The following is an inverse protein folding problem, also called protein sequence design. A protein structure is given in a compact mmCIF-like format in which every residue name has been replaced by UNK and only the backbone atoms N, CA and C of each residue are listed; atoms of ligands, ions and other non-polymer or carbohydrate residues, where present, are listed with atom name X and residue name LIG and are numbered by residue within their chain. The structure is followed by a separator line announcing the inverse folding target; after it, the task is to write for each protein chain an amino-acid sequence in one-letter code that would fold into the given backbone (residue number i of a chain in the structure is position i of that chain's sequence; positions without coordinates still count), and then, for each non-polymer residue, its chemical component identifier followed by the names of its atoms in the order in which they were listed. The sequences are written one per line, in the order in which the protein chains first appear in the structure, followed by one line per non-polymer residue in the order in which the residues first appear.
data_IF_682020157937
#
_entry.id   IF_682020157937
#
_cell.length_a   1.000
_cell.length_b   1.000
_cell.length_c   1.000
_cell.angle_alpha   90.00
_cell.angle_beta   90.00
_cell.angle_gamma   90.00
#
_symmetry.space_group_name_H-M   'P 1'
#
loop_
_entity.id
_entity.type
_entity.pdbx_description
1 polymer ?
#
# COMPACT_ATOMS: atom_id res chain seq x y z
N UNK A 1 11.68 2.27 17.49
CA UNK A 1 12.10 1.03 17.53
C UNK A 1 10.93 -0.11 16.60
N UNK A 2 11.12 0.08 15.15
CA UNK A 2 10.34 -0.11 14.65
C UNK A 2 10.51 -1.78 14.38
N UNK A 3 9.24 -2.56 14.87
CA UNK A 3 9.15 -4.49 14.70
C UNK A 3 9.07 -4.19 13.22
N UNK A 4 10.29 -4.49 12.49
CA UNK A 4 10.21 -5.29 11.21
C UNK A 4 9.97 -6.99 11.77
N UNK A 5 8.68 -7.07 11.87
CA UNK A 5 8.40 -8.07 12.41
C UNK A 5 8.85 -9.14 10.96
N UNK A 6 9.87 -10.20 11.49
CA UNK A 6 10.37 -11.30 10.61
C UNK A 6 9.23 -12.05 10.31
N UNK A 7 8.48 -11.08 9.35
CA UNK A 7 7.67 -12.03 7.99
C UNK A 7 8.45 -13.61 7.86
N UNK A 8 7.90 -14.39 8.22
CA UNK A 8 8.41 -15.62 7.42
C UNK A 8 8.20 -15.77 6.17
N UNK A 9 9.42 -15.61 5.46
CA UNK A 9 9.69 -15.41 4.20
C UNK A 9 9.00 -16.24 3.17
N UNK A 10 7.93 -16.91 3.33
CA UNK A 10 7.03 -18.00 2.53
C UNK A 10 6.46 -16.71 1.40
N UNK A 11 7.24 -16.92 0.19
CA UNK A 11 6.49 -15.93 -1.13
C UNK A 11 4.90 -15.53 -0.89
N UNK A 12 4.39 -17.44 -0.82
CA UNK A 12 2.76 -17.22 -0.83
C UNK A 12 2.33 -15.68 0.45
N UNK A 13 3.18 -15.81 1.62
CA UNK A 13 2.25 -15.39 2.46
C UNK A 13 2.46 -13.98 2.11
N UNK A 14 3.83 -13.81 2.15
CA UNK A 14 4.07 -12.25 1.84
C UNK A 14 3.02 -11.58 0.27
N UNK A 15 2.55 -12.26 -0.60
CA UNK A 15 1.76 -12.42 -1.75
C UNK A 15 0.52 -11.87 -1.21
N UNK A 16 0.23 -12.68 -0.22
CA UNK A 16 -1.12 -12.18 0.79
C UNK A 16 -1.11 -10.86 1.21
N UNK A 17 0.06 -10.51 2.19
CA UNK A 17 0.06 -9.69 2.93
C UNK A 17 0.34 -8.58 2.08
N UNK A 18 0.85 -8.69 1.11
CA UNK A 18 1.31 -7.35 0.07
C UNK A 18 -0.33 -6.93 -0.70
N UNK A 19 -0.87 -8.31 -0.68
CA UNK A 19 -2.27 -7.52 -1.37
C UNK A 19 -3.85 -7.40 -0.18
N UNK A 20 -3.65 -7.53 0.78
CA UNK A 20 -3.76 -7.04 2.18
C UNK A 20 -3.55 -5.27 2.13
N UNK A 21 -2.57 -5.03 2.42
CA UNK A 21 -1.83 -3.97 2.82
C UNK A 21 -2.58 -2.79 1.22
N UNK A 22 -2.41 -3.23 -0.16
CA UNK A 22 -2.54 -2.66 -1.08
C UNK A 22 -4.05 -2.68 -1.05
N UNK A 23 -4.91 -3.09 -0.60
CA UNK A 23 -6.86 -3.11 -0.53
C UNK A 23 -6.86 -1.82 0.53
N UNK A 24 -5.92 -1.47 1.87
CA UNK A 24 -6.04 -1.03 2.52
C UNK A 24 -5.49 0.76 2.23
N UNK A 25 -4.69 0.48 1.11
CA UNK A 25 -4.08 1.75 0.54
C UNK A 25 -5.14 2.07 -0.26
N UNK A 26 -5.80 1.30 -0.68
CA UNK A 26 -6.79 1.89 -1.70
C UNK A 26 -7.98 2.50 -0.54
N UNK A 27 -8.77 2.12 -0.18
CA UNK A 27 -9.79 2.29 0.74
C UNK A 27 -9.17 3.59 1.56
N UNK A 28 -8.00 4.19 1.85
CA UNK A 28 -7.38 5.34 2.57
C UNK A 28 -7.36 6.36 2.03
N UNK A 29 -6.78 6.43 0.47
CA UNK A 29 -6.79 7.54 -0.69
C UNK A 29 -8.19 7.70 -1.10
N UNK A 30 -9.19 6.69 -1.09
CA UNK A 30 -10.43 6.22 -1.78
C UNK A 30 -11.52 7.69 -0.36
N UNK A 31 -11.01 7.36 0.74
CA UNK A 31 -11.33 8.17 1.83
C UNK A 31 -10.84 10.11 1.88
N UNK A 32 -9.59 10.01 2.03
CA UNK A 32 -9.20 11.50 1.35
C UNK A 32 -9.60 11.70 0.28
N UNK A 33 -9.76 11.50 -0.41
CA UNK A 33 -10.30 11.99 -2.17
C UNK A 33 -11.79 12.44 -1.52
N UNK A 34 -12.99 11.85 -0.67
CA UNK A 34 -13.96 12.18 -0.57
C UNK A 34 -14.18 12.99 0.51
N UNK A 35 -12.99 13.51 1.57
CA UNK A 35 -13.02 14.21 3.03
C UNK A 35 -12.17 15.57 2.49
N UNK A 36 -11.42 15.72 1.44
CA UNK A 36 -10.34 16.83 1.89
C UNK A 36 -10.60 17.84 0.57
N UNK A 37 -10.66 19.11 1.15
CA UNK A 37 -10.39 20.51 0.28
C UNK A 37 -9.40 20.35 -0.11
N UNK A 38 -9.44 20.23 -1.77
CA UNK A 38 -8.80 19.68 -2.88
C UNK A 38 -6.94 19.90 -2.78
N UNK A 39 -6.72 21.12 -1.93
CA UNK A 39 -5.42 21.61 -1.83
C UNK A 39 -4.46 20.59 -0.93
N UNK A 40 -4.98 20.71 0.56
CA UNK A 40 -3.63 19.78 1.22
C UNK A 40 -3.74 18.51 1.38
N UNK A 41 -4.72 17.69 0.64
CA UNK A 41 -4.59 16.67 0.26
C UNK A 41 -3.88 15.91 -0.40
N UNK A 42 -3.41 16.76 -1.85
CA UNK A 42 -2.63 16.17 -2.85
C UNK A 42 -1.36 15.91 -2.34
N UNK A 43 -0.79 16.08 -1.51
CA UNK A 43 0.59 15.74 -1.39
C UNK A 43 0.80 14.62 -0.91
N UNK A 44 -0.39 14.16 0.38
CA UNK A 44 -0.75 13.00 0.49
C UNK A 44 -1.12 11.66 0.01
N UNK A 45 -1.85 12.42 -1.11
CA UNK A 45 -2.36 11.27 -1.78
C UNK A 45 -1.31 10.95 -2.87
N UNK A 46 -0.12 11.68 -3.19
CA UNK A 46 0.83 11.62 -4.18
C UNK A 46 2.10 10.32 -3.56
N UNK A 47 1.99 10.47 -2.10
CA UNK A 47 2.41 9.76 -1.03
C UNK A 47 2.18 8.15 -1.00
N UNK A 48 0.71 8.08 -0.94
CA UNK A 48 -0.31 7.10 -1.02
C UNK A 48 0.04 6.29 -2.35
N UNK A 49 0.31 6.97 -3.61
CA UNK A 49 -0.33 6.76 -5.07
C UNK A 49 1.47 5.91 -5.33
N UNK A 50 2.23 6.48 -4.87
CA UNK A 50 3.60 5.95 -4.93
C UNK A 50 4.04 4.75 -4.12
N UNK A 51 3.32 4.61 -3.06
CA UNK A 51 3.31 3.50 -2.13
C UNK A 51 2.57 2.34 -2.94
N UNK A 52 1.54 2.76 -3.40
CA UNK A 52 0.66 1.50 -4.15
C UNK A 52 1.35 1.44 -5.21
N UNK A 53 2.05 1.88 -6.26
CA UNK A 53 2.90 1.46 -7.34
C UNK A 53 3.93 0.89 -6.80
N UNK A 54 4.62 0.64 -5.94
CA UNK A 54 5.89 0.22 -5.44
C UNK A 54 5.32 -1.50 -4.61
N UNK A 55 4.25 -1.12 -4.03
CA UNK A 55 3.27 -2.63 -3.67
C UNK A 55 2.89 -3.21 -5.28
N UNK A 56 2.17 -2.82 -6.08
CA UNK A 56 2.10 -3.50 -7.28
C UNK A 56 2.95 -4.02 -8.56
N UNK A 57 4.48 -3.00 -7.96
CA UNK A 57 5.66 -3.36 -8.64
C UNK A 57 6.42 -4.74 -7.90
N UNK A 58 5.81 -4.90 -5.90
CA UNK A 58 6.73 -6.13 -5.70
C UNK A 58 5.51 -7.14 -5.97
N UNK A 59 4.12 -6.97 -6.01
CA UNK A 59 3.44 -8.16 -6.21
C UNK A 59 3.75 -8.66 -7.76
N UNK A 60 3.95 -7.75 -8.80
CA UNK A 60 4.07 -7.79 -10.43
C UNK A 60 5.95 -9.67 -9.89
N UNK A 61 6.82 -9.36 -9.41
CA UNK A 61 7.59 -10.12 -8.88
C UNK A 61 7.32 -11.28 -8.28
N UNK A 62 6.19 -11.92 -7.96
CA UNK A 62 5.72 -12.42 -7.04
C UNK A 62 5.07 -13.80 -7.54
N UNK A 63 5.28 -14.98 -7.50
CA UNK A 63 4.41 -15.74 -8.08
C UNK A 63 3.27 -16.10 -7.63
N UNK A 64 2.14 -16.22 -8.60
CA UNK A 64 0.92 -16.24 -7.93
C UNK A 64 0.43 -17.32 -7.52
#
# INVERSE_FOLDING_TARGET
MSTAASMNLNPLFLRHDLMIELGRLEMAMQDMRSTAAVNDANAQLQQLESRRARINEALSRLPA
#
